data_IF_349568971020
#
_entry.id   IF_349568971020
#
_cell.length_a   1.000
_cell.length_b   1.000
_cell.length_c   1.000
_cell.angle_alpha   90.00
_cell.angle_beta   90.00
_cell.angle_gamma   90.00
#
_symmetry.space_group_name_H-M   'P 1'
#
loop_
_entity.id
_entity.type
_entity.pdbx_description
1 polymer ?
#
# COMPACT_ATOMS: atom_id res chain seq x y z
N UNK A 1 -33.10 -30.35 9.79
CA UNK A 1 -32.31 -29.78 8.79
C UNK A 1 -32.20 -30.77 7.67
N UNK A 2 -33.20 -30.57 6.71
CA UNK A 2 -32.54 -31.45 5.27
C UNK A 2 -31.28 -30.40 4.61
N UNK A 3 -30.60 -31.60 3.72
CA UNK A 3 -29.46 -30.79 2.88
C UNK A 3 -29.92 -29.22 2.57
N UNK A 4 -30.72 -29.52 1.87
CA UNK A 4 -32.06 -28.32 1.35
C UNK A 4 -32.31 -27.35 1.51
N UNK A 5 -32.69 -27.41 3.23
CA UNK A 5 -32.98 -26.58 4.16
C UNK A 5 -31.42 -25.46 4.24
N UNK A 6 -30.13 -26.51 4.89
CA UNK A 6 -29.40 -25.73 5.14
C UNK A 6 -28.93 -25.19 3.44
N UNK A 7 -28.77 -25.35 2.12
CA UNK A 7 -28.34 -24.51 1.33
C UNK A 7 -29.06 -23.28 0.83
N UNK A 8 -30.50 -23.28 1.33
CA UNK A 8 -31.54 -22.43 1.44
C UNK A 8 -31.19 -21.12 2.09
N UNK A 9 -30.71 -21.72 3.21
CA UNK A 9 -29.88 -20.81 4.36
C UNK A 9 -28.59 -20.14 4.30
N UNK A 10 -27.98 -21.04 3.92
CA UNK A 10 -26.65 -20.34 2.99
C UNK A 10 -27.13 -19.43 2.22
N UNK A 11 -27.62 -19.87 1.01
CA UNK A 11 -27.85 -18.53 -0.12
C UNK A 11 -28.61 -17.55 0.67
N UNK A 12 -29.11 -17.43 1.58
CA UNK A 12 -29.92 -16.50 2.18
C UNK A 12 -29.08 -15.49 2.62
N UNK A 13 -27.96 -16.02 3.74
CA UNK A 13 -26.76 -15.79 4.09
C UNK A 13 -26.23 -15.14 3.30
N UNK A 14 -26.24 -15.38 2.22
CA UNK A 14 -25.11 -14.79 0.86
C UNK A 14 -25.97 -13.81 0.19
N UNK A 15 -27.14 -13.60 0.43
CA UNK A 15 -27.65 -12.44 -0.31
C UNK A 15 -27.69 -13.15 -1.30
N UNK A 16 -28.16 -14.38 -2.13
CA UNK A 16 -28.01 -15.11 -3.52
C UNK A 16 -29.33 -15.35 -3.79
N UNK A 17 -30.06 -14.56 -4.57
CA UNK A 17 -30.75 -14.86 -5.20
C UNK A 17 -31.22 -15.95 -6.34
N UNK A 18 -32.13 -16.33 -6.10
CA UNK A 18 -31.93 -17.92 -6.93
C UNK A 18 -33.83 -18.12 -6.75
N UNK A 19 -34.42 -18.92 -8.14
CA UNK A 19 -35.74 -18.94 -8.23
C UNK A 19 -35.83 -20.54 -7.13
N UNK A 20 -37.61 -20.37 -6.59
CA UNK A 20 -37.86 -21.39 -6.57
C UNK A 20 -38.13 -23.21 -6.18
N UNK A 21 -37.66 -22.94 -7.82
CA UNK A 21 -37.43 -24.84 -8.29
C UNK A 21 -36.25 -24.67 -8.57
N UNK A 22 -35.12 -23.98 -8.24
CA UNK A 22 -33.65 -24.18 -8.52
C UNK A 22 -33.48 -25.68 -7.72
N UNK A 23 -32.48 -26.81 -8.48
CA UNK A 23 -32.18 -28.32 -8.13
C UNK A 23 -31.13 -27.89 -6.80
N UNK A 24 -31.02 -28.92 -6.08
CA UNK A 24 -29.86 -28.68 -5.50
C UNK A 24 -28.18 -28.45 -5.74
N UNK A 25 -27.99 -29.10 -6.58
CA UNK A 25 -27.13 -29.17 -7.50
C UNK A 25 -26.56 -27.65 -7.56
N UNK A 26 -27.72 -27.20 -8.40
CA UNK A 26 -27.63 -25.50 -8.92
C UNK A 26 -27.25 -24.48 -7.58
N UNK A 27 -28.38 -25.29 -6.71
CA UNK A 27 -27.91 -24.16 -5.55
C UNK A 27 -26.53 -24.37 -4.85
N UNK A 28 -26.08 -25.19 -5.05
CA UNK A 28 -25.13 -25.50 -3.94
C UNK A 28 -23.66 -24.79 -4.99
N UNK A 29 -23.78 -24.96 -6.30
CA UNK A 29 -22.67 -24.28 -7.21
C UNK A 29 -23.11 -22.73 -7.17
N UNK A 30 -24.19 -22.35 -7.17
CA UNK A 30 -24.31 -20.61 -6.91
C UNK A 30 -23.67 -20.52 -5.21
N UNK A 31 -23.79 -21.59 -4.51
CA UNK A 31 -23.49 -21.08 -2.95
C UNK A 31 -22.05 -21.28 -2.75
N UNK A 32 -21.57 -21.84 -3.40
CA UNK A 32 -20.12 -22.12 -3.98
C UNK A 32 -19.32 -21.12 -4.59
N UNK A 33 -19.76 -20.79 -5.75
CA UNK A 33 -19.66 -19.40 -6.66
C UNK A 33 -19.47 -18.08 -5.50
N UNK A 34 -20.30 -18.13 -4.97
CA UNK A 34 -20.66 -16.61 -4.09
C UNK A 34 -19.65 -16.98 -2.94
N UNK A 35 -19.13 -17.97 -2.51
CA UNK A 35 -18.16 -18.02 -1.10
C UNK A 35 -17.11 -18.11 -1.77
N UNK A 36 -16.62 -18.53 -3.21
CA UNK A 36 -15.66 -18.23 -3.31
C UNK A 36 -15.21 -16.84 -3.94
N UNK A 37 -16.83 -15.85 -4.32
CA UNK A 37 -16.21 -14.59 -4.56
C UNK A 37 -16.14 -13.73 -3.50
N UNK A 38 -16.61 -14.54 -2.58
CA UNK A 38 -16.61 -13.34 -1.19
C UNK A 38 -15.34 -13.49 -0.30
N UNK A 39 -14.86 -14.76 -0.62
CA UNK A 39 -13.55 -15.09 -0.04
C UNK A 39 -12.64 -14.57 -1.09
N UNK A 40 -12.47 -14.34 -2.56
CA UNK A 40 -11.89 -13.67 -2.96
C UNK A 40 -11.86 -12.12 -2.54
N UNK A 41 -12.50 -11.52 -2.47
CA UNK A 41 -13.11 -10.11 -2.03
C UNK A 41 -13.01 -9.94 -0.66
N UNK A 42 -12.38 -11.30 0.05
CA UNK A 42 -12.09 -10.75 1.52
C UNK A 42 -10.58 -11.34 1.47
N UNK A 43 -9.95 -12.12 0.54
CA UNK A 43 -8.65 -11.65 0.59
C UNK A 43 -8.47 -10.61 -0.28
N UNK A 44 -8.92 -10.36 -1.19
CA UNK A 44 -9.14 -8.79 -1.98
C UNK A 44 -9.36 -7.14 -1.07
N UNK A 45 -9.92 -7.79 0.09
CA UNK A 45 -10.26 -6.60 1.09
C UNK A 45 -9.07 -6.83 2.36
N UNK A 46 -8.94 -8.35 2.87
CA UNK A 46 -7.33 -8.46 3.56
C UNK A 46 -6.16 -8.05 2.40
N UNK A 47 -5.75 -7.53 1.24
CA UNK A 47 -5.71 -7.24 0.41
C UNK A 47 -5.91 -5.16 0.32
N UNK A 48 -6.88 -4.85 0.61
CA UNK A 48 -7.36 -3.82 0.46
C UNK A 48 -7.28 -2.60 1.90
N UNK A 49 -7.13 -3.49 2.69
CA UNK A 49 -6.48 -3.13 4.16
C UNK A 49 -5.14 -3.69 4.13
N UNK A 50 -4.74 -4.31 3.57
CA UNK A 50 -3.09 -4.44 3.15
C UNK A 50 -2.69 -3.48 2.19
N UNK A 51 -3.60 -2.97 1.21
CA UNK A 51 -2.73 -1.88 -0.21
C UNK A 51 -3.78 -0.50 -0.04
N UNK A 52 -4.35 -0.15 1.43
CA UNK A 52 -3.99 0.90 1.79
C UNK A 52 -2.93 1.20 2.50
N UNK A 53 -2.48 0.43 3.25
CA UNK A 53 -0.68 0.68 3.85
C UNK A 53 0.23 0.07 2.76
N UNK A 54 0.27 -0.51 1.65
CA UNK A 54 1.02 -0.73 0.56
C UNK A 54 0.82 0.55 -0.58
N UNK A 55 0.64 1.66 -0.48
CA UNK A 55 0.37 3.16 -0.50
C UNK A 55 0.48 4.09 -0.23
N UNK A 56 1.04 4.05 1.61
CA UNK A 56 0.92 4.58 2.52
C UNK A 56 2.89 5.40 1.96
N UNK A 57 3.53 4.02 1.74
CA UNK A 57 4.73 4.65 1.74
C UNK A 57 5.50 5.10 0.46
N UNK A 58 4.33 5.72 -0.48
CA UNK A 58 4.78 6.69 -1.66
C UNK A 58 4.10 8.07 -1.35
N UNK A 59 3.44 8.09 -0.33
CA UNK A 59 2.45 9.35 0.00
C UNK A 59 2.97 10.19 1.43
N UNK A 60 3.56 9.35 1.95
CA UNK A 60 4.42 10.63 3.01
C UNK A 60 5.60 11.54 2.30
N UNK A 61 5.88 11.14 1.15
CA UNK A 61 6.91 12.32 0.68
C UNK A 61 6.25 13.36 -0.35
N UNK A 62 5.06 13.31 -0.31
CA UNK A 62 4.37 14.21 -1.75
C UNK A 62 3.29 15.81 -0.73
N UNK A 63 4.07 15.62 0.99
CA UNK A 63 3.72 16.75 1.55
C UNK A 63 4.76 17.60 1.85
N UNK A 64 5.84 17.05 1.41
CA UNK A 64 7.73 17.98 1.85
C UNK A 64 8.02 17.98 0.74
N UNK A 65 7.59 17.68 -0.55
CA UNK A 65 8.10 17.98 -1.95
C UNK A 65 8.41 19.58 -2.17
N UNK A 66 7.15 20.35 -1.71
CA UNK A 66 7.31 22.32 -1.68
C UNK A 66 8.88 22.95 -1.14
N UNK A 67 9.58 22.21 -0.49
CA UNK A 67 10.77 22.46 0.77
C UNK A 67 11.65 22.09 0.16
N UNK A 68 11.83 20.69 -0.36
CA UNK A 68 13.23 20.17 -0.79
C UNK A 68 13.95 20.45 -1.14
N UNK A 69 15.52 21.01 -0.76
CA UNK A 69 16.57 22.28 -1.32
C UNK A 69 17.45 20.67 -1.73
N UNK A 70 18.34 21.12 -3.09
CA UNK A 70 18.97 20.61 -3.48
C UNK A 70 20.79 20.63 -2.96
N UNK A 71 21.24 20.23 -2.75
CA UNK A 71 22.78 20.73 -1.66
C UNK A 71 23.51 19.56 -2.17
N UNK A 72 25.14 19.87 -2.58
CA UNK A 72 25.85 19.10 -2.79
C UNK A 72 26.64 18.36 -0.89
N UNK A 73 26.79 17.30 -1.36
CA UNK A 73 27.40 16.42 -0.52
C UNK A 73 28.79 16.59 -0.63
N UNK A 74 29.69 17.29 0.88
CA UNK A 74 31.33 17.57 1.03
C UNK A 74 31.96 16.39 1.78
N UNK A 75 31.11 15.92 2.54
CA UNK A 75 31.34 14.50 3.06
C UNK A 75 30.32 13.22 3.43
N UNK A 76 31.05 12.09 3.83
CA UNK A 76 30.41 10.87 3.91
C UNK A 76 28.64 11.03 4.13
N UNK A 77 27.45 11.11 3.80
CA UNK A 77 26.29 11.26 4.00
C UNK A 77 25.03 10.08 3.53
N UNK A 78 24.63 9.51 4.79
CA UNK A 78 23.64 8.59 4.57
C UNK A 78 22.54 9.38 5.17
N UNK A 79 21.41 8.99 3.91
CA UNK A 79 20.11 9.96 3.68
C UNK A 79 19.12 9.06 3.06
N UNK A 80 18.06 8.83 3.85
CA UNK A 80 16.89 7.61 3.74
C UNK A 80 17.48 6.44 2.88
N UNK A 81 18.33 5.52 3.64
CA UNK A 81 18.93 4.13 3.04
C UNK A 81 20.00 4.36 2.16
N UNK A 82 19.95 5.37 1.49
CA UNK A 82 20.68 5.94 0.16
C UNK A 82 22.32 6.81 0.76
N UNK A 83 23.10 6.47 0.65
CA UNK A 83 25.18 6.46 1.16
C UNK A 83 25.06 7.97 -0.56
N UNK A 84 25.76 8.69 -0.15
CA UNK A 84 25.74 9.98 -0.79
C UNK A 84 27.50 10.68 -0.39
N UNK A 85 27.94 10.88 -1.23
CA UNK A 85 29.91 11.36 -0.67
C UNK A 85 30.00 11.71 -1.98
N UNK A 86 31.36 12.91 -1.94
CA UNK A 86 32.13 13.12 -2.93
C UNK A 86 32.81 12.60 -3.68
N UNK A 87 33.03 11.96 -5.08
CA UNK A 87 33.41 11.12 -5.48
C UNK A 87 32.47 9.80 -6.35
N UNK A 88 31.47 10.05 -5.83
CA UNK A 88 30.42 8.74 -6.14
C UNK A 88 29.19 9.56 -7.10
N UNK A 89 29.07 8.88 -8.01
CA UNK A 89 28.15 9.36 -8.49
C UNK A 89 26.36 9.83 -8.18
N UNK A 90 26.59 10.12 -6.90
CA UNK A 90 25.36 10.67 -6.06
C UNK A 90 25.87 11.80 -4.75
N UNK A 91 26.57 12.44 -5.61
CA UNK A 91 27.00 13.86 -4.85
C UNK A 91 26.21 14.67 -4.29
N UNK A 92 25.15 14.78 -4.90
CA UNK A 92 24.15 15.85 -4.78
C UNK A 92 22.68 14.90 -3.75
N UNK A 93 22.15 15.35 -2.92
CA UNK A 93 21.28 14.91 -1.95
C UNK A 93 20.08 16.15 -2.03
N UNK A 94 19.00 15.74 -2.14
CA UNK A 94 17.38 16.55 -2.23
C UNK A 94 17.10 16.61 -0.21
N UNK A 95 17.23 17.50 0.45
CA UNK A 95 16.93 17.64 1.72
C UNK A 95 16.03 18.74 2.44
N UNK A 96 15.50 18.85 3.40
CA UNK A 96 14.32 19.79 3.81
C UNK A 96 15.16 20.95 4.11
N UNK A 97 14.82 22.26 4.49
CA UNK A 97 15.85 23.19 5.10
C UNK A 97 16.16 22.88 6.82
N UNK A 98 15.08 22.58 7.21
CA UNK A 98 15.52 21.87 8.78
C UNK A 98 16.57 20.54 8.76
N UNK A 99 17.20 20.08 8.07
CA UNK A 99 17.94 19.07 7.74
C UNK A 99 18.89 19.86 7.51
N UNK A 100 19.45 20.96 5.79
CA UNK A 100 20.30 21.20 5.64
C UNK A 100 20.84 22.36 6.84
N UNK A 101 19.94 22.80 7.08
CA UNK A 101 20.42 23.67 8.43
C UNK A 101 21.64 23.57 9.39
N UNK A 102 21.41 22.46 9.92
CA UNK A 102 22.52 21.70 10.56
C UNK A 102 23.49 20.44 9.74
N UNK A 103 23.41 20.19 8.70
CA UNK A 103 24.58 19.80 7.95
C UNK A 103 25.40 20.88 7.23
N UNK A 104 24.79 22.13 6.78
CA UNK A 104 25.74 23.16 6.25
C UNK A 104 26.62 23.61 7.42
N UNK A 105 26.02 23.72 8.78
CA UNK A 105 26.78 24.10 9.90
C UNK A 105 27.72 23.51 10.27
N UNK A 106 27.31 21.88 10.19
CA UNK A 106 28.86 21.10 10.10
C UNK A 106 29.76 21.20 9.06
N UNK A 107 29.51 21.96 7.89
CA UNK A 107 30.37 21.63 6.66
C UNK A 107 29.82 20.13 6.01
N UNK A 108 29.00 19.27 6.06
CA UNK A 108 28.99 17.86 5.48
C UNK A 108 28.52 18.46 4.04
N UNK A 109 27.67 19.29 3.86
CA UNK A 109 27.09 19.57 2.60
C UNK A 109 26.35 21.39 2.18
N UNK A 110 26.30 21.57 0.93
CA UNK A 110 26.51 22.87 0.58
C UNK A 110 25.02 22.76 -0.14
N UNK A 111 24.09 24.00 0.44
CA UNK A 111 23.02 24.29 -0.27
C UNK A 111 23.56 24.65 -1.69
N UNK A 112 22.80 24.10 -2.88
CA UNK A 112 22.99 24.51 -4.01
C UNK A 112 21.70 25.66 -4.58
N UNK A 113 21.69 26.56 -4.64
CA UNK A 113 20.95 27.81 -5.04
C UNK A 113 21.19 28.21 -6.63
#
# INVERSE_FOLDING_TARGET
MSEREALLARAKELEISHPANIGEEKLKGKIAEAEAAAKAKADAEAKAEAEADAKADAKAKAKASSSLVPALVLDALKHNGTDYGPGTSRETVELTPEELAPLEACGVVQRLT
#
